data_IF_580139148153
#
_entry.id   IF_580139148153
#
_cell.length_a   1.000
_cell.length_b   1.000
_cell.length_c   1.000
_cell.angle_alpha   90.00
_cell.angle_beta   90.00
_cell.angle_gamma   90.00
#
_symmetry.space_group_name_H-M   'P 1'
#
loop_
_entity.id
_entity.type
_entity.pdbx_description
1 polymer ?
#
# COMPACT_ATOMS: atom_id res chain seq x y z
N UNK A 1 -2.65 15.18 30.64
CA UNK A 1 -3.72 14.05 29.74
C UNK A 1 -4.18 14.74 29.12
N UNK A 2 -3.82 14.39 27.94
CA UNK A 2 -3.73 14.80 26.04
C UNK A 2 -4.52 13.02 25.79
N UNK A 3 -5.80 13.82 25.64
CA UNK A 3 -7.27 12.65 25.32
C UNK A 3 -7.06 13.15 23.74
N UNK A 4 -6.60 12.13 22.96
CA UNK A 4 -6.49 11.76 21.56
C UNK A 4 -8.35 11.05 21.36
N UNK A 5 -8.49 11.97 20.57
CA UNK A 5 -9.79 11.67 19.97
C UNK A 5 -10.26 10.53 19.06
N UNK A 6 -10.74 9.63 19.20
CA UNK A 6 -11.07 8.60 18.31
C UNK A 6 -10.77 9.34 16.96
N UNK A 7 -9.72 8.83 15.86
CA UNK A 7 -10.00 8.88 14.59
C UNK A 7 -11.23 8.14 14.12
N UNK A 8 -11.77 8.94 13.72
CA UNK A 8 -13.46 8.38 13.33
C UNK A 8 -13.07 8.23 12.14
N UNK A 9 -13.18 6.41 11.70
CA UNK A 9 -14.01 5.72 10.81
C UNK A 9 -14.89 6.35 10.22
N UNK A 10 -14.78 7.53 9.56
CA UNK A 10 -15.60 7.63 8.52
C UNK A 10 -15.16 6.86 7.11
N UNK A 11 -16.75 6.31 6.90
CA UNK A 11 -16.96 5.92 5.52
C UNK A 11 -16.84 6.82 4.51
N UNK A 12 -15.70 6.90 3.47
CA UNK A 12 -15.73 7.03 2.58
C UNK A 12 -16.84 6.88 1.47
N UNK A 13 -17.58 7.62 1.22
CA UNK A 13 -18.48 7.28 0.19
C UNK A 13 -18.14 7.49 -1.37
N UNK A 14 -17.22 6.56 -1.56
CA UNK A 14 -16.83 6.86 -2.81
C UNK A 14 -17.67 6.62 -4.07
N UNK A 15 -17.03 7.03 -5.19
CA UNK A 15 -17.88 7.67 -6.23
C UNK A 15 -18.40 6.20 -6.93
N UNK A 16 -19.67 6.40 -7.14
CA UNK A 16 -20.53 5.22 -6.76
C UNK A 16 -20.32 5.23 -8.68
N UNK A 17 -19.53 3.59 -9.33
CA UNK A 17 -19.62 3.02 -10.67
C UNK A 17 -18.11 3.17 -11.23
N UNK A 18 -17.23 4.11 -10.24
CA UNK A 18 -15.57 3.96 -10.56
C UNK A 18 -15.09 2.83 -9.75
N UNK A 19 -14.77 1.82 -10.47
CA UNK A 19 -13.89 1.09 -9.89
C UNK A 19 -12.52 1.17 -8.91
N UNK A 20 -12.49 0.52 -7.78
CA UNK A 20 -11.07 1.04 -6.82
C UNK A 20 -9.72 1.20 -7.49
N UNK A 21 -8.92 1.47 -7.87
CA UNK A 21 -7.54 1.96 -8.32
C UNK A 21 -6.47 1.15 -7.51
N UNK A 22 -6.07 -0.08 -8.04
CA UNK A 22 -5.32 -0.97 -7.18
C UNK A 22 -4.14 -0.67 -7.18
N UNK A 23 -3.22 -0.52 -6.14
CA UNK A 23 -1.97 -0.10 -6.01
C UNK A 23 -1.21 -1.07 -5.27
N UNK A 24 -0.54 -1.55 -5.72
CA UNK A 24 0.91 -2.87 -5.14
C UNK A 24 1.74 -2.28 -4.43
N UNK A 25 2.56 -2.06 -2.97
CA UNK A 25 3.25 -2.25 -2.74
C UNK A 25 4.44 -2.93 -1.95
N UNK A 26 5.59 -2.55 -2.54
CA UNK A 26 6.71 -3.24 -1.95
C UNK A 26 7.65 -2.29 -1.20
N UNK A 27 7.67 -2.25 0.26
CA UNK A 27 8.24 -1.67 1.31
C UNK A 27 9.54 -1.02 0.66
N UNK A 28 10.16 -2.19 0.49
CA UNK A 28 12.12 -1.64 0.08
C UNK A 28 12.91 -2.22 1.44
N UNK A 29 13.81 -0.71 1.04
CA UNK A 29 14.71 -1.41 1.91
C UNK A 29 15.28 0.09 2.77
N UNK A 30 16.21 0.29 3.96
CA UNK A 30 16.98 1.59 4.03
C UNK A 30 15.63 2.57 4.34
N UNK A 31 15.71 3.61 3.53
CA UNK A 31 14.04 4.54 4.24
C UNK A 31 13.13 4.14 3.55
N UNK A 32 13.22 2.93 2.67
CA UNK A 32 12.30 2.54 1.56
C UNK A 32 10.60 2.64 3.03
N UNK A 33 10.99 1.45 3.58
CA UNK A 33 9.46 1.68 4.96
C UNK A 33 8.77 2.96 4.85
N UNK A 34 9.25 4.01 5.35
CA UNK A 34 9.24 5.50 5.94
C UNK A 34 8.44 6.08 4.77
N UNK A 35 9.56 6.13 3.29
CA UNK A 35 8.82 6.71 2.43
C UNK A 35 8.12 6.33 1.75
N UNK A 36 7.74 4.62 1.82
CA UNK A 36 6.41 4.34 1.37
C UNK A 36 5.10 4.76 2.55
N UNK A 37 5.40 4.83 3.98
CA UNK A 37 4.14 4.92 4.49
C UNK A 37 3.72 6.59 4.24
N UNK A 38 4.85 7.41 4.01
CA UNK A 38 4.38 8.93 3.82
C UNK A 38 3.56 8.78 2.83
N UNK A 39 4.17 8.54 1.79
CA UNK A 39 3.42 7.93 0.37
C UNK A 39 1.96 8.15 0.77
N UNK A 40 1.61 6.32 1.34
CA UNK A 40 0.70 6.11 1.53
C UNK A 40 -0.50 7.11 2.53
N UNK A 41 -0.01 8.08 3.38
CA UNK A 41 -0.50 9.13 3.90
C UNK A 41 -0.79 10.27 2.86
N UNK A 42 -0.02 10.55 1.90
CA UNK A 42 -1.05 11.42 0.94
C UNK A 42 -1.53 10.64 0.05
N UNK A 43 -1.80 9.55 -0.70
CA UNK A 43 -2.72 8.73 -1.47
C UNK A 43 -4.01 8.68 -0.57
N UNK A 44 -4.03 8.39 1.18
CA UNK A 44 -5.48 8.61 1.91
C UNK A 44 -6.01 10.07 1.71
N UNK A 45 -5.44 11.22 1.97
CA UNK A 45 -5.40 12.28 1.58
C UNK A 45 -6.05 12.61 -0.12
N UNK A 46 -5.69 12.41 -0.79
CA UNK A 46 -6.14 11.98 -2.11
C UNK A 46 -7.53 11.46 -2.35
N UNK A 47 -7.52 10.48 -1.91
CA UNK A 47 -8.69 9.65 -1.67
C UNK A 47 -9.59 10.79 -0.82
N UNK A 48 -9.40 10.93 0.45
CA UNK A 48 -10.40 11.71 1.06
C UNK A 48 -10.83 13.04 0.34
N UNK A 49 -9.93 13.94 -0.47
CA UNK A 49 -10.18 14.88 -1.00
C UNK A 49 -10.98 15.07 -2.54
N UNK A 50 -11.06 13.93 -3.32
CA UNK A 50 -11.47 13.17 -4.51
C UNK A 50 -12.53 12.36 -4.35
N UNK A 51 -12.67 11.82 -3.36
CA UNK A 51 -13.82 10.48 -3.42
C UNK A 51 -13.34 9.46 -4.12
N UNK A 52 -11.60 9.17 -4.13
CA UNK A 52 -11.28 7.75 -5.15
C UNK A 52 -10.80 6.67 -4.00
N UNK A 53 -11.15 5.56 -4.91
CA UNK A 53 -10.90 4.67 -3.73
C UNK A 53 -9.47 3.75 -4.29
N UNK A 54 -8.62 3.92 -3.40
CA UNK A 54 -7.59 2.77 -3.58
C UNK A 54 -7.34 1.91 -2.95
N UNK A 55 -7.39 0.93 -3.64
CA UNK A 55 -7.38 -0.74 -2.90
C UNK A 55 -6.02 -1.11 -2.74
N UNK A 56 -4.90 -0.49 -2.08
CA UNK A 56 -3.59 -0.51 -1.58
C UNK A 56 -3.53 -2.49 -1.03
N UNK A 57 -2.52 -3.11 -1.78
CA UNK A 57 -1.90 -4.17 -1.43
C UNK A 57 -0.74 -4.24 -1.05
N UNK A 58 -0.36 -5.02 -0.41
CA UNK A 58 1.31 -4.74 0.29
C UNK A 58 1.88 -6.20 -0.06
N UNK A 59 2.90 -6.46 -1.17
CA UNK A 59 3.95 -7.91 -1.22
C UNK A 59 4.91 -7.94 -0.20
N UNK A 60 5.63 -9.14 -0.14
CA UNK A 60 6.50 -9.69 1.01
C UNK A 60 7.43 -8.49 0.68
N UNK A 61 8.65 -8.90 1.99
CA UNK A 61 9.99 -8.63 1.52
C UNK A 61 10.72 -9.15 0.29
N UNK A 62 11.33 -7.65 0.23
CA UNK A 62 12.09 -7.39 -1.22
C UNK A 62 13.68 -7.13 -0.59
N UNK A 63 14.58 -7.64 -1.52
CA UNK A 63 16.47 -6.81 -1.03
C UNK A 63 16.73 -7.85 -0.34
N UNK A 64 18.15 -7.33 0.69
CA UNK A 64 18.14 -8.26 1.96
C UNK A 64 17.46 -8.32 3.16
N UNK A 65 16.74 -8.27 3.33
CA UNK A 65 15.82 -8.76 4.61
C UNK A 65 15.04 -10.05 3.78
N UNK A 66 15.07 -9.55 2.46
CA UNK A 66 14.31 -11.18 1.48
C UNK A 66 15.36 -11.85 1.45
N UNK A 67 16.26 -11.93 1.52
CA UNK A 67 17.58 -12.56 1.01
C UNK A 67 17.85 -12.96 2.54
N UNK A 68 18.38 -12.63 3.69
CA UNK A 68 18.11 -12.90 5.21
C UNK A 68 17.24 -13.97 5.63
N UNK A 69 15.64 -13.61 5.27
CA UNK A 69 15.07 -14.17 5.30
C UNK A 69 14.72 -15.97 4.44
N UNK A 70 15.08 -15.57 3.34
CA UNK A 70 14.77 -16.59 2.16
C UNK A 70 15.80 -17.17 1.29
N UNK A 71 16.83 -16.80 1.38
CA UNK A 71 18.11 -16.93 0.37
C UNK A 71 17.98 -16.11 -0.82
N UNK A 72 16.63 -15.22 -1.12
CA UNK A 72 16.58 -14.80 -2.78
C UNK A 72 16.71 -13.77 -2.15
N UNK A 73 16.52 -12.41 -3.15
CA UNK A 73 16.64 -11.05 -3.10
C UNK A 73 15.45 -10.65 -3.81
N UNK A 74 14.39 -11.27 -4.18
CA UNK A 74 13.31 -11.48 -5.15
C UNK A 74 12.88 -12.59 -5.00
N UNK A 75 11.42 -12.69 -5.00
CA UNK A 75 11.39 -14.50 -4.41
C UNK A 75 10.08 -14.50 -6.23
N UNK A 76 9.81 -15.44 -6.61
CA UNK A 76 8.23 -15.89 -7.47
C UNK A 76 7.41 -15.46 -6.92
N UNK A 77 7.00 -15.25 -5.31
CA UNK A 77 5.82 -14.70 -4.83
C UNK A 77 6.09 -13.32 -5.39
N UNK A 78 7.06 -12.74 -5.21
CA UNK A 78 7.01 -11.27 -5.19
C UNK A 78 6.15 -10.83 -6.89
N UNK A 79 7.24 -11.60 -7.80
CA UNK A 79 7.34 -11.44 -8.92
C UNK A 79 5.37 -11.73 -9.41
N UNK A 80 4.70 -12.82 -8.80
CA UNK A 80 3.17 -12.69 -9.13
C UNK A 80 2.52 -12.14 -8.33
N UNK A 81 2.90 -11.40 -7.33
CA UNK A 81 1.92 -10.61 -6.76
C UNK A 81 2.32 -9.23 -7.45
N UNK A 82 3.26 -9.15 -8.25
CA UNK A 82 3.55 -7.75 -9.24
C UNK A 82 2.37 -8.21 -10.71
N UNK A 83 2.57 -9.02 -10.98
CA UNK A 83 1.51 -9.92 -11.91
C UNK A 83 0.12 -9.34 -11.38
N UNK A 84 -0.35 -10.07 -10.38
CA UNK A 84 -1.90 -9.75 -10.02
C UNK A 84 -2.14 -8.28 -9.43
N UNK A 85 -1.09 -7.22 -9.56
CA UNK A 85 -1.66 -6.04 -9.28
C UNK A 85 -1.46 -5.63 -11.14
N UNK A 86 -1.18 -5.54 -11.77
CA UNK A 86 -1.26 -5.38 -13.04
C UNK A 86 -2.33 -5.67 -13.70
N UNK A 87 -3.18 -6.92 -13.46
CA UNK A 87 -4.51 -7.64 -13.68
C UNK A 87 -5.55 -7.20 -13.40
N UNK A 88 -4.90 -6.31 -11.50
CA UNK A 88 -6.33 -6.05 -11.38
C UNK A 88 -6.55 -4.54 -11.22
N UNK A 89 -5.74 -3.68 -11.75
CA UNK A 89 -5.50 -2.72 -11.66
C UNK A 89 -6.01 -1.90 -13.15
#
# INVERSE_FOLDING_TARGET
MILSAPVTNQRIDFRPGVRPFVVGILRGEGSGPELIDAACNVLDAVAESFRLNFCIKTGSDIGSLSAERRGEYLTDEVAEFCREIFTDG
#
